data_IF_653862790297
#
_entry.id   IF_653862790297
#
_cell.length_a   1.000
_cell.length_b   1.000
_cell.length_c   1.000
_cell.angle_alpha   90.00
_cell.angle_beta   90.00
_cell.angle_gamma   90.00
#
_symmetry.space_group_name_H-M   'P 1'
#
loop_
_entity.id
_entity.type
_entity.pdbx_description
1 polymer ?
#
# COMPACT_ATOMS: atom_id res chain seq x y z
N UNK A 1 6.18 9.84 16.05
CA UNK A 1 6.02 8.85 15.07
C UNK A 1 4.93 8.30 15.14
N UNK A 2 3.75 7.70 14.25
CA UNK A 2 2.55 7.13 14.43
C UNK A 2 2.70 5.74 13.52
N UNK A 3 2.09 4.96 14.22
CA UNK A 3 2.24 3.38 13.49
C UNK A 3 0.47 3.39 12.77
N UNK A 4 0.11 2.89 12.16
CA UNK A 4 -1.42 2.61 11.72
C UNK A 4 -1.70 1.06 11.71
N UNK A 5 -2.27 1.05 12.66
CA UNK A 5 -2.18 -0.70 13.53
C UNK A 5 -3.59 -1.44 12.49
N UNK A 6 -4.60 -0.42 12.09
CA UNK A 6 -5.59 -1.16 11.49
C UNK A 6 -6.15 -0.24 10.23
N UNK A 7 -6.84 -0.57 9.25
CA UNK A 7 -6.90 0.51 7.58
C UNK A 7 -8.73 -0.39 7.18
N UNK A 8 -9.74 0.41 7.49
CA UNK A 8 -11.10 0.56 7.25
C UNK A 8 -11.18 -0.74 5.86
N UNK A 9 -11.95 -1.44 6.00
CA UNK A 9 -12.31 -1.77 4.68
C UNK A 9 -11.37 -2.73 4.54
N UNK A 10 -10.47 -2.95 5.05
CA UNK A 10 -9.14 -4.23 4.72
C UNK A 10 -8.96 -5.33 6.01
N UNK A 11 -8.13 -6.40 5.49
CA UNK A 11 -7.95 -7.58 6.37
C UNK A 11 -6.90 -6.74 7.08
N UNK A 12 -7.14 -6.95 8.52
CA UNK A 12 -5.88 -6.55 9.81
C UNK A 12 -4.32 -7.83 9.29
N UNK A 13 -3.46 -6.78 9.36
CA UNK A 13 -2.46 -6.91 9.12
C UNK A 13 -1.89 -8.45 9.81
N UNK A 14 -1.64 -9.35 9.26
CA UNK A 14 -1.24 -11.25 10.00
C UNK A 14 -0.39 -11.15 10.07
N UNK A 15 0.87 -10.32 10.05
CA UNK A 15 2.11 -10.53 10.78
C UNK A 15 2.72 -9.32 11.72
N UNK A 16 4.31 -9.12 12.14
CA UNK A 16 4.39 -8.49 13.02
C UNK A 16 5.07 -6.98 12.29
N UNK A 17 3.99 -6.44 11.51
CA UNK A 17 4.19 -5.45 10.74
C UNK A 17 3.31 -4.36 10.93
N UNK A 18 3.10 -2.81 10.43
CA UNK A 18 1.88 -1.77 10.72
C UNK A 18 1.88 -1.78 8.83
N UNK A 19 0.61 -1.36 8.35
CA UNK A 19 0.24 -1.06 7.05
C UNK A 19 0.76 -0.35 6.65
N UNK A 20 1.23 1.11 7.55
CA UNK A 20 2.04 2.07 7.64
C UNK A 20 2.69 2.73 8.60
N UNK A 21 3.16 3.46 8.87
CA UNK A 21 4.27 4.13 9.95
C UNK A 21 4.77 5.52 9.24
N UNK A 22 4.12 6.65 9.88
CA UNK A 22 4.34 8.30 10.23
C UNK A 22 5.48 8.70 10.66
N UNK A 23 6.52 8.97 10.82
CA UNK A 23 7.54 9.79 10.96
C UNK A 23 8.13 10.78 10.35
N UNK A 24 8.45 11.96 10.49
CA UNK A 24 9.18 13.28 10.30
C UNK A 24 8.45 13.41 9.30
N UNK A 25 7.22 13.80 9.06
CA UNK A 25 6.50 14.23 8.10
C UNK A 25 6.03 13.08 6.84
N UNK A 26 6.90 12.18 6.74
CA UNK A 26 6.60 10.94 5.82
C UNK A 26 5.98 9.89 6.10
N UNK A 27 4.95 9.53 5.34
CA UNK A 27 4.37 7.70 5.57
C UNK A 27 5.08 6.82 4.71
N UNK A 28 5.66 6.08 5.27
CA UNK A 28 5.80 4.68 5.17
C UNK A 28 5.27 3.45 5.23
N UNK A 29 4.49 2.82 3.82
CA UNK A 29 3.56 1.69 3.77
C UNK A 29 4.55 0.54 3.58
N UNK A 30 3.87 -0.35 4.57
CA UNK A 30 4.02 -1.63 3.85
C UNK A 30 3.84 -1.99 2.99
N UNK A 31 4.35 -3.16 2.21
CA UNK A 31 3.92 -3.47 0.78
C UNK A 31 2.31 -3.71 0.80
N UNK A 32 1.68 -3.82 -0.54
CA UNK A 32 0.69 -3.52 -0.57
C UNK A 32 0.00 -4.72 -1.86
N UNK A 33 -1.13 -6.08 -1.96
CA UNK A 33 -0.84 -6.75 -2.60
C UNK A 33 -3.16 -6.90 -2.95
N UNK A 34 -2.77 -7.51 -3.78
CA UNK A 34 -4.52 -7.47 -4.70
C UNK A 34 -5.52 -8.35 -3.63
N UNK A 35 -5.58 -8.35 -2.50
CA UNK A 35 -6.18 -9.13 -1.44
C UNK A 35 -7.24 -8.22 -1.29
N UNK A 36 -8.49 -8.56 -1.40
CA UNK A 36 -9.80 -7.81 -1.05
C UNK A 36 -10.27 -8.54 0.51
N UNK A 37 -10.17 -9.46 0.65
CA UNK A 37 -10.38 -9.94 2.41
C UNK A 37 -9.65 -11.13 3.02
N UNK A 38 -8.88 -11.73 1.32
CA UNK A 38 -7.54 -12.34 2.00
C UNK A 38 -6.64 -12.80 0.91
N UNK A 39 -5.35 -13.68 0.96
CA UNK A 39 -4.98 -14.07 -0.02
C UNK A 39 -5.86 -15.01 -1.13
N UNK A 40 -7.09 -15.75 -0.85
CA UNK A 40 -8.03 -16.78 -1.74
C UNK A 40 -8.80 -15.56 -2.16
N UNK A 41 -9.15 -14.28 -1.89
CA UNK A 41 -9.87 -13.46 -2.53
C UNK A 41 -9.24 -12.16 -3.41
N UNK A 42 -9.05 -12.78 -4.70
CA UNK A 42 -8.33 -11.49 -5.65
C UNK A 42 -8.84 -11.17 -6.69
N UNK A 43 -9.20 -10.38 -7.91
CA UNK A 43 -9.03 -9.56 -8.64
C UNK A 43 -8.57 -11.32 -9.59
N UNK A 44 -9.14 -12.25 -10.80
CA UNK A 44 -9.02 -13.23 -11.53
C UNK A 44 -8.05 -12.05 -12.39
N UNK A 45 -8.23 -11.08 -12.86
CA UNK A 45 -7.27 -10.58 -13.94
C UNK A 45 -5.81 -10.15 -13.54
N UNK A 46 -5.05 -9.51 -14.02
CA UNK A 46 -3.79 -9.00 -13.39
C UNK A 46 -4.48 -7.12 -14.01
N UNK A 47 -4.60 -6.87 -14.77
CA UNK A 47 -5.60 -5.23 -14.53
C UNK A 47 -6.37 -5.53 -13.07
N UNK A 48 -7.29 -6.37 -13.27
CA UNK A 48 -7.92 -6.36 -11.86
C UNK A 48 -6.56 -6.39 -10.42
N UNK A 49 -6.18 -6.89 -10.70
CA UNK A 49 -5.15 -7.43 -9.04
C UNK A 49 -4.04 -5.74 -9.15
N UNK A 50 -3.87 -5.03 -10.66
CA UNK A 50 -3.38 -4.07 -10.46
C UNK A 50 -4.19 -3.04 -9.52
N UNK A 51 -5.48 -2.65 -10.22
CA UNK A 51 -6.25 -1.92 -9.31
C UNK A 51 -6.49 -1.98 -7.98
N UNK A 52 -6.26 -3.29 -7.94
CA UNK A 52 -6.87 -3.52 -6.45
C UNK A 52 -5.63 -3.42 -5.30
N UNK A 53 -4.81 -3.57 -5.96
CA UNK A 53 -3.28 -3.22 -5.31
C UNK A 53 -3.15 -1.81 -5.08
N UNK A 54 -3.77 -0.85 -6.11
CA UNK A 54 -3.56 0.61 -5.45
C UNK A 54 -4.64 0.99 -4.69
N UNK A 55 -5.86 0.47 -4.78
CA UNK A 55 -6.88 0.78 -4.19
C UNK A 55 -6.54 0.44 -2.36
N UNK A 56 -6.19 -0.76 -1.96
CA UNK A 56 -5.07 -1.05 -0.92
C UNK A 56 -4.41 0.23 -0.65
N UNK A 57 -3.31 0.69 -1.38
CA UNK A 57 -2.63 1.46 -1.27
C UNK A 57 -2.87 2.60 -0.38
N UNK A 58 -3.98 3.05 -1.68
CA UNK A 58 -4.73 4.13 -1.54
C UNK A 58 -5.45 4.75 0.26
N UNK A 59 -6.17 3.00 0.27
CA UNK A 59 -6.82 3.40 1.73
C UNK A 59 -5.81 3.25 2.91
N UNK A 60 -4.68 2.80 2.69
CA UNK A 60 -3.41 2.29 3.46
C UNK A 60 -3.16 4.27 3.71
N UNK A 61 -2.54 5.01 2.53
CA UNK A 61 -2.14 6.36 3.04
C UNK A 61 -3.30 7.30 3.16
N UNK A 62 -4.86 6.78 3.39
CA UNK A 62 -5.85 7.84 4.30
C UNK A 62 -5.61 7.56 4.95
N UNK A 63 -5.62 6.93 6.00
CA UNK A 63 -5.59 5.71 7.35
C UNK A 63 -4.47 6.59 7.89
N UNK A 64 -3.28 7.15 6.94
CA UNK A 64 -2.42 7.57 7.53
C UNK A 64 -2.40 8.92 7.42
N UNK A 65 -3.54 9.60 7.46
CA UNK A 65 -3.21 10.99 6.65
C UNK A 65 -2.84 11.84 5.63
N UNK A 66 -2.63 10.72 4.40
CA UNK A 66 -1.93 11.15 3.17
C UNK A 66 -2.93 11.41 1.68
N UNK A 67 -2.38 10.94 0.94
CA UNK A 67 -3.25 10.41 -0.63
C UNK A 67 -2.13 10.14 -1.47
N UNK A 68 -2.58 9.60 -2.44
CA UNK A 68 -1.72 9.39 -4.04
C UNK A 68 -1.24 10.05 -4.30
N UNK A 69 -1.43 11.13 -4.25
CA UNK A 69 -1.08 12.95 -5.22
C UNK A 69 -0.07 12.94 -3.77
N UNK A 70 0.17 12.61 -2.76
CA UNK A 70 1.51 13.11 -2.23
C UNK A 70 2.76 12.11 -2.20
N UNK A 71 2.29 11.29 -2.29
CA UNK A 71 3.49 10.01 -3.12
C UNK A 71 4.69 10.41 -3.77
N UNK A 72 5.89 10.01 -3.32
CA UNK A 72 7.10 10.94 -3.54
C UNK A 72 8.00 9.38 -4.30
N UNK A 73 7.76 8.28 -3.98
CA UNK A 73 8.61 7.11 -4.36
C UNK A 73 7.66 5.68 -4.50
N UNK A 74 7.31 5.19 -5.36
CA UNK A 74 7.08 3.91 -5.35
C UNK A 74 8.10 3.10 -5.88
N UNK A 75 7.64 1.90 -4.97
CA UNK A 75 8.41 0.50 -5.64
C UNK A 75 7.20 -0.68 -6.03
N UNK A 76 7.54 -1.02 -6.84
CA UNK A 76 6.80 -2.17 -7.72
C UNK A 76 7.80 -3.51 -8.07
N UNK A 77 6.86 -4.63 -7.52
CA UNK A 77 7.36 -5.61 -7.50
C UNK A 77 6.32 -6.76 -8.17
N UNK A 78 6.49 -6.87 -9.66
CA UNK A 78 5.89 -7.97 -10.40
C UNK A 78 6.82 -9.34 -10.23
N UNK A 79 5.73 -10.51 -10.77
CA UNK A 79 6.19 -12.16 -10.99
C UNK A 79 7.18 -12.09 -12.34
N UNK A 80 5.98 -11.44 -13.22
CA UNK A 80 6.38 -11.55 -14.74
C UNK A 80 6.98 -10.63 -15.63
N UNK A 81 7.95 -10.08 -16.26
CA UNK A 81 8.17 -9.18 -17.25
C UNK A 81 6.96 -8.70 -18.29
N UNK A 82 6.55 -10.05 -19.06
CA UNK A 82 5.31 -9.27 -19.52
C UNK A 82 4.01 -8.17 -19.08
N UNK A 83 3.89 -8.32 -17.66
CA UNK A 83 3.07 -7.75 -17.42
C UNK A 83 3.20 -5.91 -16.91
N UNK A 84 4.53 -5.81 -17.03
CA UNK A 84 4.85 -4.32 -17.20
C UNK A 84 4.11 -3.04 -17.76
N UNK A 85 3.63 -3.72 -18.70
CA UNK A 85 3.27 -3.20 -19.99
C UNK A 85 1.55 -2.46 -19.27
N UNK A 86 0.87 -3.62 -19.25
CA UNK A 86 -0.76 -3.99 -18.67
C UNK A 86 -0.58 -3.27 -16.97
N UNK A 87 0.45 -3.22 -16.22
CA UNK A 87 0.97 -2.18 -14.95
C UNK A 87 0.89 -1.11 -15.12
N UNK A 88 1.64 -0.16 -16.21
CA UNK A 88 2.05 0.69 -16.96
C UNK A 88 0.83 1.55 -17.03
N UNK A 89 -0.27 0.83 -17.99
CA UNK A 89 -1.94 1.31 -18.07
C UNK A 89 -2.49 1.88 -16.92
N UNK A 90 -2.71 0.95 -16.10
CA UNK A 90 -3.52 0.87 -15.35
C UNK A 90 -3.09 1.86 -14.08
N UNK A 91 -1.21 2.02 -13.65
CA UNK A 91 -0.66 2.37 -12.82
C UNK A 91 -1.14 4.65 -13.07
N UNK A 92 -1.06 4.48 -14.43
CA UNK A 92 -0.89 5.79 -15.29
C UNK A 92 -2.51 7.22 -14.62
N UNK A 93 -3.60 5.56 -14.50
CA UNK A 93 -4.73 6.17 -14.55
C UNK A 93 -4.94 6.91 -12.79
N UNK A 94 -3.92 6.25 -12.01
CA UNK A 94 -4.00 6.51 -10.91
C UNK A 94 -3.27 7.39 -9.74
N UNK A 95 -1.68 7.17 -10.64
CA UNK A 95 -0.68 8.10 -10.49
C UNK A 95 -0.68 9.68 -11.31
N UNK A 96 -1.18 9.68 -12.43
CA UNK A 96 -1.84 11.00 -13.40
C UNK A 96 0.10 11.48 -13.27
N UNK A 97 -0.58 13.25 -13.14
CA UNK A 97 0.11 13.91 -12.96
C UNK A 97 1.35 14.09 -11.43
N UNK A 98 1.04 13.33 -11.02
CA UNK A 98 1.68 13.08 -9.27
C UNK A 98 3.55 12.82 -9.98
N UNK A 99 3.50 11.92 -10.36
CA UNK A 99 4.31 10.85 -10.97
C UNK A 99 5.73 10.61 -10.24
N UNK A 100 5.14 10.00 -9.00
CA UNK A 100 6.84 10.00 -8.08
C UNK A 100 7.69 8.90 -8.73
N UNK A 101 8.81 9.08 -7.98
CA UNK A 101 9.96 8.26 -8.34
C UNK A 101 9.56 7.29 -8.34
N UNK A 102 10.32 6.01 -9.15
CA UNK A 102 9.82 4.81 -9.53
C UNK A 102 10.83 3.86 -9.38
N UNK A 103 10.95 2.50 -9.03
CA UNK A 103 11.41 1.41 -9.76
C UNK A 103 10.62 0.58 -9.44
N UNK A 104 10.76 -0.27 -10.67
CA UNK A 104 10.04 -1.64 -10.87
C UNK A 104 10.86 -2.78 -11.47
N UNK A 105 10.68 -3.75 -10.38
CA UNK A 105 11.57 -5.08 -10.95
C UNK A 105 10.76 -6.37 -10.86
N UNK A 106 10.90 -7.42 -11.16
CA UNK A 106 10.61 -8.72 -11.22
C UNK A 106 11.30 -9.48 -10.23
N UNK A 107 10.57 -10.46 -9.30
CA UNK A 107 10.38 -10.87 -8.30
C UNK A 107 9.61 -12.31 -8.03
N UNK A 108 10.33 -13.15 -7.25
CA UNK A 108 9.04 -14.32 -6.74
C UNK A 108 8.76 -13.51 -5.53
N UNK A 109 7.20 -13.69 -5.44
CA UNK A 109 5.96 -13.29 -4.54
C UNK A 109 5.42 -14.59 -4.03
N UNK A 110 4.96 -14.75 -2.78
CA UNK A 110 3.79 -15.57 -2.28
C UNK A 110 2.39 -15.23 -2.70
N UNK A 111 1.61 -16.00 -3.38
CA UNK A 111 0.26 -16.10 -3.83
C UNK A 111 -0.31 -14.98 -4.40
N UNK A 112 0.90 -14.29 -5.11
CA UNK A 112 0.27 -12.73 -5.58
C UNK A 112 0.59 -12.54 -6.82
N UNK A 113 0.77 -11.63 -7.30
CA UNK A 113 0.99 -11.56 -8.96
C UNK A 113 1.95 -10.21 -9.40
N UNK A 114 1.62 -9.49 -8.01
CA UNK A 114 2.34 -8.03 -7.79
C UNK A 114 2.37 -7.46 -6.43
N UNK A 115 2.94 -6.82 -6.07
CA UNK A 115 3.32 -5.95 -4.43
C UNK A 115 3.56 -4.39 -4.77
N UNK A 116 2.81 -3.51 -4.11
CA UNK A 116 3.55 -1.80 -4.13
C UNK A 116 3.64 -1.39 -2.88
N UNK A 117 4.66 -0.73 -2.51
CA UNK A 117 5.11 -0.40 -1.63
C UNK A 117 5.71 1.42 -2.08
N UNK A 118 5.49 2.62 -1.28
CA UNK A 118 5.65 3.68 -1.20
C UNK A 118 5.96 4.63 -0.17
N UNK A 119 6.34 5.83 -0.62
CA UNK A 119 6.61 6.69 0.53
C UNK A 119 5.61 7.85 0.03
N UNK A 120 5.25 8.65 0.93
CA UNK A 120 4.38 9.73 0.75
C UNK A 120 4.25 11.01 1.98
N UNK A 121 4.81 12.23 1.45
CA UNK A 121 4.34 13.31 2.42
C UNK A 121 3.22 13.09 2.91
N UNK A 122 2.85 13.50 4.62
CA UNK A 122 1.81 13.44 5.56
C UNK A 122 1.03 14.84 5.22
N UNK A 123 -0.22 14.75 4.86
CA UNK A 123 -0.82 16.24 4.27
C UNK A 123 -1.29 16.91 5.75
N UNK A 124 -0.97 16.31 7.00
CA UNK A 124 -0.94 17.74 8.21
C UNK A 124 -0.71 16.51 9.30
N UNK A 125 -1.21 17.21 10.42
CA UNK A 125 -0.29 16.09 11.77
C UNK A 125 -2.04 15.23 11.52
N UNK A 126 -1.63 14.02 11.49
CA UNK A 126 -2.15 12.74 11.69
C UNK A 126 -2.77 12.26 13.12
N UNK A 127 -3.90 12.25 13.32
CA UNK A 127 -5.02 11.86 14.23
C UNK A 127 -4.82 10.92 14.33
N UNK A 128 -3.73 9.96 15.73
CA UNK A 128 -3.69 8.98 16.11
C UNK A 128 -4.97 8.01 16.55
N UNK A 129 -5.54 7.72 15.92
CA UNK A 129 -6.73 6.98 16.44
C UNK A 129 -5.92 6.08 17.69
N UNK A 130 -7.12 5.96 18.86
CA UNK A 130 -6.62 5.51 20.34
C UNK A 130 -6.62 3.86 19.77
N UNK A 131 -5.50 2.92 20.09
CA UNK A 131 -5.22 1.88 19.85
C UNK A 131 -6.01 0.81 21.18
N UNK A 132 -6.83 0.24 20.75
CA UNK A 132 -6.97 -0.18 22.07
C UNK A 132 -6.37 -0.91 22.70
N UNK A 133 -5.83 -0.44 23.68
CA UNK A 133 -4.51 -0.93 24.52
C UNK A 133 -5.14 -1.74 25.37
N UNK A 134 -4.76 -3.47 25.13
CA UNK A 134 -4.58 -3.86 26.08
C UNK A 134 -3.48 -4.21 26.69
N UNK A 135 -3.65 -3.60 27.80
CA UNK A 135 -2.44 -3.33 28.73
C UNK A 135 -1.71 -4.85 29.27
N UNK A 136 -0.86 -4.90 29.16
CA UNK A 136 -0.29 -6.11 29.92
C UNK A 136 1.38 -5.43 30.80
N UNK A 137 1.71 -5.81 32.18
CA UNK A 137 2.39 -5.08 32.65
C UNK A 137 3.74 -5.27 33.25
N UNK A 138 4.74 -4.29 33.54
CA UNK A 138 6.10 -4.25 33.99
C UNK A 138 7.00 -5.23 33.93
#
# INVERSE_FOLDING_TARGET
MVRIAEVAGQAAAVGPFSPAVVANGFVFTSGQIPAITGLDHQPGTFEGQVRQTILNLKAVLEAAGSGLEHVVKVNTYLTHPDHLEEYNRVYSEYFGTAKPARTSVCVSLWGVSLEIECVAVAAGPVAVLPGTGTGAPE
#
